data_IF_233602155979
#
_entry.id   IF_233602155979
#
_cell.length_a   1.000
_cell.length_b   1.000
_cell.length_c   1.000
_cell.angle_alpha   90.00
_cell.angle_beta   90.00
_cell.angle_gamma   90.00
#
_symmetry.space_group_name_H-M   'P 1'
#
loop_
_entity.id
_entity.type
_entity.pdbx_description
1 polymer ?
#
# COMPACT_ATOMS: atom_id res chain seq x y z
N UNK A 1 -34.52 -23.49 -6.56
CA UNK A 1 -33.74 -22.98 -5.22
C UNK A 1 -32.26 -23.14 -5.56
N UNK A 2 -31.66 -21.81 -6.06
CA UNK A 2 -30.56 -21.80 -5.63
C UNK A 2 -29.88 -21.82 -3.94
N UNK A 3 -28.87 -22.53 -3.70
CA UNK A 3 -28.11 -22.50 -2.45
C UNK A 3 -27.73 -20.74 -2.26
N UNK A 4 -28.36 -20.75 -1.14
CA UNK A 4 -27.83 -18.80 -0.85
C UNK A 4 -26.40 -19.34 -0.39
N UNK A 5 -25.47 -18.23 -0.73
CA UNK A 5 -23.78 -18.84 -0.54
C UNK A 5 -24.11 -18.24 0.85
N UNK A 6 -23.17 -19.93 1.64
CA UNK A 6 -23.07 -20.04 2.97
C UNK A 6 -22.50 -18.77 3.01
N UNK A 7 -22.90 -17.77 4.29
CA UNK A 7 -22.02 -16.72 4.27
C UNK A 7 -21.00 -17.22 5.60
N UNK A 8 -19.69 -16.67 5.28
CA UNK A 8 -18.80 -17.21 5.94
C UNK A 8 -19.24 -16.77 7.68
N UNK A 9 -19.16 -17.53 8.38
CA UNK A 9 -19.12 -17.65 9.80
C UNK A 9 -18.00 -18.10 10.63
N UNK A 10 -17.34 -17.15 11.26
CA UNK A 10 -16.05 -17.76 12.15
C UNK A 10 -15.97 -18.49 13.46
N UNK A 11 -17.81 -18.24 13.81
CA UNK A 11 -17.93 -19.21 14.81
C UNK A 11 -18.46 -20.63 14.20
N UNK A 12 -18.49 -20.84 13.20
CA UNK A 12 -19.22 -22.16 12.68
C UNK A 12 -17.90 -23.28 13.11
N UNK A 13 -16.59 -23.22 13.76
CA UNK A 13 -15.88 -23.94 14.49
C UNK A 13 -15.64 -23.89 16.21
N UNK A 14 -16.14 -23.07 16.78
CA UNK A 14 -15.86 -23.29 18.39
C UNK A 14 -16.88 -22.18 18.90
N UNK A 15 -17.88 -22.46 19.81
CA UNK A 15 -18.61 -21.72 20.71
C UNK A 15 -19.16 -22.94 21.74
N UNK A 16 -18.15 -24.19 22.39
CA UNK A 16 -19.23 -24.77 23.05
C UNK A 16 -18.24 -24.18 24.69
N UNK A 17 -17.16 -23.79 24.89
CA UNK A 17 -16.99 -23.41 26.05
C UNK A 17 -17.80 -22.24 26.85
N UNK A 18 -18.74 -22.59 27.73
CA UNK A 18 -19.59 -22.28 29.07
C UNK A 18 -19.09 -20.57 29.48
N UNK A 19 -19.96 -19.61 28.81
CA UNK A 19 -19.97 -18.43 29.54
C UNK A 19 -19.93 -18.20 31.14
N UNK A 20 -19.54 -19.31 31.86
CA UNK A 20 -19.43 -19.40 33.30
C UNK A 20 -18.16 -19.49 33.87
N UNK A 21 -17.10 -18.99 33.18
CA UNK A 21 -15.82 -18.79 33.13
C UNK A 21 -15.47 -17.26 33.24
N UNK A 22 -16.24 -16.31 32.83
CA UNK A 22 -16.77 -14.88 33.35
C UNK A 22 -17.42 -14.77 34.78
N UNK A 23 -17.75 -15.82 35.03
CA UNK A 23 -19.26 -15.39 36.11
C UNK A 23 -18.83 -15.84 37.80
N UNK A 24 -18.68 -14.57 38.48
CA UNK A 24 -18.09 -14.55 39.52
C UNK A 24 -18.83 -15.98 40.84
N UNK A 25 -18.58 -16.85 40.46
CA UNK A 25 -18.66 -18.06 42.11
C UNK A 25 -19.26 -17.39 43.26
N UNK A 26 -20.49 -17.29 44.00
CA UNK A 26 -20.57 -16.75 45.00
C UNK A 26 -20.23 -17.26 46.22
N UNK A 27 -19.35 -16.46 46.98
CA UNK A 27 -18.53 -16.71 48.43
C UNK A 27 -17.51 -16.42 48.14
N UNK A 28 -16.66 -15.46 47.16
CA UNK A 28 -15.24 -15.20 46.89
C UNK A 28 -14.90 -13.76 47.75
N UNK A 29 -14.10 -13.50 48.27
CA UNK A 29 -13.87 -12.45 48.62
C UNK A 29 -13.67 -11.23 47.38
N UNK A 30 -13.95 -9.78 47.84
CA UNK A 30 -14.30 -8.95 46.75
C UNK A 30 -12.76 -8.63 46.76
N UNK A 31 -11.37 -8.85 46.97
CA UNK A 31 -10.53 -8.16 46.90
C UNK A 31 -9.22 -8.98 46.30
N UNK A 32 -9.65 -9.60 45.78
CA UNK A 32 -8.67 -10.81 45.03
C UNK A 32 -9.77 -10.58 43.32
N UNK A 33 -9.18 -9.11 43.20
CA UNK A 33 -9.37 -9.39 41.18
C UNK A 33 -8.14 -9.60 40.83
N UNK A 34 -7.47 -10.84 40.82
CA UNK A 34 -6.98 -11.10 39.44
C UNK A 34 -8.05 -11.88 38.51
N UNK A 35 -8.58 -11.21 38.35
CA UNK A 35 -9.09 -11.91 37.25
C UNK A 35 -8.23 -12.00 35.86
N UNK A 36 -7.63 -13.22 36.07
CA UNK A 36 -7.11 -13.84 35.31
C UNK A 36 -8.14 -13.45 33.87
N UNK A 37 -7.84 -12.15 33.04
CA UNK A 37 -8.47 -12.56 31.31
C UNK A 37 -8.15 -13.75 30.65
N UNK A 38 -9.19 -14.77 30.09
CA UNK A 38 -8.70 -16.31 29.79
C UNK A 38 -7.82 -15.65 28.52
N UNK A 39 -6.57 -16.05 28.83
CA UNK A 39 -5.50 -16.10 27.97
C UNK A 39 -5.49 -16.30 26.34
N UNK A 40 -6.33 -17.64 26.59
CA UNK A 40 -7.54 -17.48 25.23
C UNK A 40 -8.34 -16.64 24.49
N UNK A 41 -7.94 -16.42 23.50
CA UNK A 41 -9.34 -15.40 22.48
C UNK A 41 -10.36 -16.45 22.44
N UNK A 42 -11.25 -15.49 22.92
CA UNK A 42 -12.64 -15.91 23.07
C UNK A 42 -13.28 -15.64 22.05
N UNK A 43 -12.63 -15.84 20.71
CA UNK A 43 -12.83 -15.96 19.19
C UNK A 43 -11.75 -16.18 18.23
N UNK A 44 -11.11 -17.49 18.00
CA UNK A 44 -10.96 -18.10 16.59
C UNK A 44 -10.68 -17.60 15.76
N UNK A 45 -10.54 -16.36 15.39
CA UNK A 45 -10.59 -16.08 14.22
C UNK A 45 -9.35 -16.17 13.20
N UNK A 46 -9.55 -16.53 11.86
CA UNK A 46 -8.70 -17.06 10.95
C UNK A 46 -8.44 -15.32 10.04
N UNK A 47 -7.41 -15.13 10.24
CA UNK A 47 -7.14 -14.00 9.93
C UNK A 47 -7.44 -13.71 8.59
N UNK A 48 -6.47 -14.59 7.89
CA UNK A 48 -6.20 -14.73 6.67
C UNK A 48 -7.51 -14.88 5.93
N UNK A 49 -8.30 -15.80 6.21
CA UNK A 49 -9.71 -16.02 5.62
C UNK A 49 -10.76 -14.99 5.21
N UNK A 50 -10.56 -14.08 6.85
CA UNK A 50 -11.26 -13.21 7.25
C UNK A 50 -11.02 -11.52 6.40
N UNK A 51 -10.01 -11.27 6.63
CA UNK A 51 -9.27 -10.55 5.50
C UNK A 51 -10.06 -10.35 3.69
N UNK A 52 -9.65 -11.87 3.61
CA UNK A 52 -10.11 -12.39 2.10
C UNK A 52 -11.45 -11.82 2.33
N UNK A 53 -12.41 -12.44 2.97
CA UNK A 53 -13.74 -12.30 2.93
C UNK A 53 -14.31 -10.95 3.25
N UNK A 54 -13.74 -10.07 3.99
CA UNK A 54 -13.86 -8.78 4.35
C UNK A 54 -13.39 -7.74 2.81
N UNK A 55 -12.40 -8.13 2.14
CA UNK A 55 -12.19 -7.37 1.21
C UNK A 55 -13.12 -7.82 -0.18
N UNK A 56 -13.91 -8.87 -0.36
CA UNK A 56 -14.60 -9.76 -0.99
C UNK A 56 -16.28 -9.11 -0.97
N UNK A 57 -16.35 -9.73 -0.18
CA UNK A 57 -17.86 -9.30 0.37
C UNK A 57 -17.99 -8.02 1.29
N UNK A 58 -17.45 -7.30 2.13
CA UNK A 58 -17.69 -6.26 2.87
C UNK A 58 -17.44 -4.89 1.91
N UNK A 59 -16.03 -4.93 1.61
CA UNK A 59 -15.92 -3.82 0.72
C UNK A 59 -16.59 -4.01 -0.65
N UNK A 60 -16.97 -5.11 -1.07
CA UNK A 60 -17.74 -4.76 -2.34
C UNK A 60 -19.22 -4.62 -2.33
N UNK A 61 -19.48 -4.97 -1.13
CA UNK A 61 -20.98 -4.22 -1.21
C UNK A 61 -20.81 -2.81 -0.92
N UNK A 62 -19.83 -2.12 -0.08
CA UNK A 62 -19.89 -0.81 -0.19
C UNK A 62 -19.92 -0.25 -1.19
N UNK A 63 -18.83 -0.90 -2.21
CA UNK A 63 -18.55 -0.12 -3.54
C UNK A 63 -19.67 -0.20 -4.50
N UNK A 64 -20.33 -1.40 -4.22
CA UNK A 64 -22.03 -1.37 -5.24
C UNK A 64 -23.19 -0.55 -4.78
N UNK A 65 -23.12 -0.01 -3.45
CA UNK A 65 -24.30 0.50 -2.69
C UNK A 65 -25.19 0.11 -1.76
N UNK A 66 -24.95 -1.27 -1.65
CA UNK A 66 -25.61 -2.18 -1.10
C UNK A 66 -25.26 -2.76 0.43
N UNK A 67 -24.11 -2.53 0.68
CA UNK A 67 -23.70 -2.51 2.04
C UNK A 67 -24.54 -2.61 3.58
N UNK A 68 -25.12 -1.62 3.55
CA UNK A 68 -26.21 -1.32 4.60
C UNK A 68 -27.70 -1.82 4.70
N UNK A 69 -27.89 -2.32 3.23
CA UNK A 69 -29.26 -3.05 3.58
C UNK A 69 -29.00 -4.84 3.58
N UNK A 70 -27.90 -5.05 2.62
CA UNK A 70 -27.43 -6.91 2.38
C UNK A 70 -26.60 -6.96 3.42
N UNK A 71 -25.66 -6.44 4.02
CA UNK A 71 -24.53 -7.05 4.89
C UNK A 71 -25.01 -7.18 6.00
N UNK A 72 -25.02 -8.62 6.75
CA UNK A 72 -25.30 -9.52 8.03
C UNK A 72 -24.41 -9.20 9.19
N UNK A 73 -24.72 -8.45 10.23
CA UNK A 73 -24.25 -8.29 11.74
C UNK A 73 -23.47 -9.38 11.77
N UNK A 74 -22.61 -9.94 11.05
CA UNK A 74 -21.53 -11.45 11.38
C UNK A 74 -20.85 -10.76 12.64
N UNK A 75 -19.76 -11.87 12.99
CA UNK A 75 -18.91 -11.37 14.13
C UNK A 75 -18.19 -10.72 13.95
N UNK A 76 -17.87 -10.45 12.66
CA UNK A 76 -17.00 -9.10 12.16
C UNK A 76 -17.42 -7.73 12.04
N UNK A 77 -18.38 -7.66 11.24
CA UNK A 77 -19.29 -6.53 11.18
C UNK A 77 -19.64 -5.91 12.28
N UNK A 78 -20.45 -6.64 13.06
CA UNK A 78 -20.92 -6.14 14.32
C UNK A 78 -20.13 -6.00 15.02
N UNK A 79 -19.06 -6.19 15.65
CA UNK A 79 -17.97 -5.96 16.56
C UNK A 79 -16.82 -4.59 15.71
N UNK A 80 -17.19 -3.95 14.47
CA UNK A 80 -16.28 -2.97 13.66
C UNK A 80 -14.78 -3.61 13.12
N UNK A 81 -14.56 -5.00 13.56
CA UNK A 81 -13.54 -5.24 13.03
C UNK A 81 -13.24 -4.83 11.80
N UNK A 82 -12.21 -3.96 11.10
CA UNK A 82 -11.83 -3.93 9.90
C UNK A 82 -10.42 -4.06 9.55
N UNK A 83 -10.10 -4.82 8.93
CA UNK A 83 -8.48 -5.42 8.57
C UNK A 83 -7.96 -4.25 8.31
N UNK A 84 -6.24 -4.26 8.66
CA UNK A 84 -5.45 -3.13 8.20
C UNK A 84 -5.37 -2.93 6.61
N UNK A 85 -4.79 -1.60 6.03
CA UNK A 85 -4.79 -2.33 4.43
C UNK A 85 -5.88 -2.14 3.57
N UNK A 86 -6.98 -2.17 3.93
CA UNK A 86 -8.43 -1.80 3.26
C UNK A 86 -8.37 -1.01 1.94
N UNK A 87 -7.40 0.56 2.36
CA UNK A 87 -7.39 1.62 1.70
C UNK A 87 -7.11 1.27 0.21
N UNK A 88 -5.87 0.06 0.00
CA UNK A 88 -5.31 -0.57 -0.86
C UNK A 88 -6.15 -0.76 -1.83
N UNK A 89 -7.64 -0.94 -1.73
CA UNK A 89 -8.73 -1.65 -2.72
C UNK A 89 -9.24 -0.56 -3.34
N UNK A 90 -8.73 0.97 -2.72
CA UNK A 90 -9.83 1.92 -3.52
C UNK A 90 -8.78 2.45 -4.96
N UNK A 91 -10.12 2.79 -5.87
CA UNK A 91 -9.25 3.23 -7.07
C UNK A 91 -10.02 5.01 -7.21
N UNK A 92 -9.02 5.74 -7.43
CA UNK A 92 -9.00 7.04 -7.18
C UNK A 92 -8.86 7.56 -8.58
N UNK A 93 -8.14 6.52 -9.62
CA UNK A 93 -7.67 6.76 -10.98
C UNK A 93 -8.66 7.76 -11.59
N UNK A 94 -10.09 7.87 -11.32
CA UNK A 94 -11.03 8.62 -11.86
C UNK A 94 -11.36 10.27 -11.45
N UNK A 95 -10.43 10.41 -9.98
CA UNK A 95 -10.60 11.53 -9.31
C UNK A 95 -10.35 12.56 -9.77
N UNK A 96 -8.83 12.69 -10.42
CA UNK A 96 -8.09 14.00 -11.26
C UNK A 96 -8.06 13.94 -12.61
N UNK A 97 -8.11 14.45 -13.51
CA UNK A 97 -7.98 14.85 -14.72
C UNK A 97 -6.73 14.90 -14.97
N UNK A 98 -5.11 14.64 -14.16
CA UNK A 98 -3.96 14.68 -14.77
C UNK A 98 -3.01 13.63 -13.84
N UNK A 99 -1.98 13.33 -13.92
CA UNK A 99 -0.92 12.61 -13.59
C UNK A 99 0.44 13.10 -13.73
N UNK A 100 1.40 13.26 -12.94
CA UNK A 100 2.59 13.39 -13.43
C UNK A 100 3.22 12.04 -14.40
N UNK A 101 4.39 12.87 -15.30
CA UNK A 101 5.03 12.47 -15.96
C UNK A 101 6.43 12.69 -15.70
N UNK A 102 7.31 11.49 -15.40
CA UNK A 102 8.27 11.18 -15.04
C UNK A 102 9.53 11.73 -16.76
N UNK A 103 10.22 12.12 -15.84
CA UNK A 103 11.39 12.80 -17.15
C UNK A 103 12.49 12.12 -16.57
N UNK A 104 13.49 11.02 -17.27
CA UNK A 104 14.58 10.10 -16.29
C UNK A 104 15.92 10.96 -16.66
N UNK A 105 16.08 12.22 -17.84
CA UNK A 105 17.00 12.52 -17.90
C UNK A 105 17.88 13.47 -17.14
N UNK A 106 16.62 14.16 -16.37
CA UNK A 106 16.98 15.55 -15.17
C UNK A 106 16.95 14.62 -13.86
N UNK A 107 16.18 13.16 -13.38
CA UNK A 107 15.87 12.87 -12.23
C UNK A 107 17.08 12.59 -11.58
N UNK A 108 17.63 13.01 -10.45
CA UNK A 108 19.00 12.90 -9.85
C UNK A 108 18.69 11.91 -8.53
N UNK A 109 17.83 11.37 -8.59
CA UNK A 109 17.55 10.20 -7.68
C UNK A 109 17.19 11.08 -6.04
N UNK A 110 16.33 11.87 -5.99
CA UNK A 110 17.08 12.77 -4.88
C UNK A 110 15.35 11.86 -3.70
N UNK A 111 14.35 11.21 -4.61
CA UNK A 111 13.49 10.57 -3.51
C UNK A 111 12.44 11.90 -2.69
N UNK A 112 12.75 12.69 -2.89
CA UNK A 112 12.05 13.94 -2.34
C UNK A 112 10.67 13.53 -2.99
N UNK A 113 10.11 13.55 -4.52
CA UNK A 113 8.72 13.66 -4.71
C UNK A 113 8.02 12.41 -4.02
N UNK A 114 8.73 11.11 -3.61
CA UNK A 114 8.02 10.07 -3.40
C UNK A 114 7.78 10.51 -1.91
N UNK A 115 8.74 11.03 -0.87
CA UNK A 115 8.27 11.26 0.69
C UNK A 115 7.76 12.70 0.58
N UNK A 116 7.13 13.55 -0.52
CA UNK A 116 6.07 14.67 0.16
C UNK A 116 4.98 14.00 -0.67
N UNK A 117 4.50 13.01 -1.01
CA UNK A 117 3.51 12.25 -1.75
C UNK A 117 2.55 11.86 -0.66
N UNK A 118 1.33 12.43 -0.39
CA UNK A 118 0.76 12.64 0.46
C UNK A 118 -0.12 11.15 0.47
N UNK A 119 -0.65 10.26 -0.61
CA UNK A 119 -1.21 8.99 -0.71
C UNK A 119 -0.31 8.03 -0.99
N UNK A 120 1.12 8.45 -0.84
CA UNK A 120 2.45 7.02 -1.30
C UNK A 120 1.71 6.79 -2.55
N UNK A 121 1.48 7.46 -3.68
CA UNK A 121 1.05 6.82 -5.10
C UNK A 121 1.99 7.36 -6.24
N UNK A 122 3.60 7.77 -5.44
CA UNK A 122 4.82 7.98 -6.58
C UNK A 122 5.77 7.08 -5.78
N UNK A 123 6.40 6.37 -6.14
CA UNK A 123 7.33 4.90 -5.29
C UNK A 123 8.80 5.02 -6.44
N UNK A 124 9.81 4.96 -5.65
CA UNK A 124 10.87 4.63 -6.42
C UNK A 124 11.44 3.28 -6.17
N UNK A 125 12.41 2.70 -7.36
CA UNK A 125 13.30 1.75 -7.07
C UNK A 125 14.44 1.54 -7.92
N UNK A 126 15.52 0.95 -6.86
CA UNK A 126 16.83 1.46 -7.43
C UNK A 126 17.32 -0.61 -8.26
N UNK A 127 17.34 -0.91 -9.17
CA UNK A 127 17.69 -1.95 -9.50
C UNK A 127 19.06 -2.29 -10.40
N UNK A 128 19.89 -3.16 -9.99
CA UNK A 128 21.01 -3.61 -10.87
C UNK A 128 20.49 -3.62 -12.36
N UNK A 129 21.34 -3.20 -13.58
CA UNK A 129 21.01 -2.79 -14.71
C UNK A 129 20.76 -4.47 -15.19
N UNK A 130 21.74 -5.47 -14.99
CA UNK A 130 21.95 -6.45 -15.75
C UNK A 130 20.74 -7.44 -14.90
N UNK A 131 19.21 -6.92 -14.49
CA UNK A 131 18.45 -7.63 -13.74
C UNK A 131 17.28 -7.01 -15.00
N UNK A 132 17.53 -5.68 -14.64
CA UNK A 132 16.43 -5.05 -15.58
C UNK A 132 16.02 -5.50 -17.07
N UNK A 133 17.58 -5.65 -17.77
CA UNK A 133 18.02 -6.40 -19.14
C UNK A 133 17.29 -7.45 -19.52
N UNK A 134 16.94 -8.47 -18.37
CA UNK A 134 16.58 -9.82 -18.44
C UNK A 134 14.92 -9.88 -18.47
N UNK A 135 14.04 -8.54 -17.94
CA UNK A 135 13.04 -8.21 -18.43
C UNK A 135 12.36 -8.23 -19.90
N UNK A 136 11.67 -8.68 -20.06
CA UNK A 136 11.43 -8.38 -21.87
C UNK A 136 10.14 -7.33 -21.90
N UNK A 137 9.70 -6.60 -20.64
CA UNK A 137 8.55 -5.72 -20.34
C UNK A 137 9.53 -4.25 -20.27
N UNK A 138 10.63 -4.98 -20.06
CA UNK A 138 11.91 -3.39 -20.02
C UNK A 138 11.69 -2.48 -20.77
N UNK A 139 11.68 -1.18 -20.90
CA UNK A 139 11.61 -0.11 -21.92
C UNK A 139 12.35 0.95 -21.51
N UNK A 140 13.08 1.07 -20.02
CA UNK A 140 14.06 1.84 -20.12
C UNK A 140 13.49 2.98 -19.65
N UNK A 141 11.90 3.48 -20.27
CA UNK A 141 11.54 4.75 -19.97
C UNK A 141 11.10 5.82 -18.89
N UNK A 142 11.03 4.87 -17.88
CA UNK A 142 10.76 4.82 -16.16
C UNK A 142 12.06 4.45 -15.80
N UNK A 143 13.43 4.62 -16.05
CA UNK A 143 14.59 4.57 -15.72
C UNK A 143 15.82 5.48 -15.89
N UNK A 144 16.32 6.16 -14.83
CA UNK A 144 17.32 7.16 -14.88
C UNK A 144 18.80 6.23 -14.33
N UNK A 145 19.71 7.12 -15.14
CA UNK A 145 20.96 6.57 -14.67
C UNK A 145 21.50 8.07 -14.06
N UNK A 146 21.67 7.53 -12.24
CA UNK A 146 22.12 8.74 -11.41
C UNK A 146 23.29 8.71 -10.87
N UNK A 147 23.96 9.44 -10.32
CA UNK A 147 25.06 9.51 -9.56
C UNK A 147 25.04 8.73 -8.70
N UNK A 148 23.94 8.80 -7.31
CA UNK A 148 23.57 8.20 -6.52
C UNK A 148 23.70 6.66 -6.18
N UNK A 149 22.71 6.11 -7.43
CA UNK A 149 22.84 4.55 -7.52
C UNK A 149 23.00 3.92 -8.24
N UNK A 150 24.15 4.39 -9.04
CA UNK A 150 25.27 4.12 -10.64
C UNK A 150 26.51 4.47 -10.36
N UNK A 151 26.44 5.69 -10.10
CA UNK A 151 28.53 5.89 -10.19
C UNK A 151 28.47 5.72 -8.82
N UNK A 152 28.42 6.27 -7.47
CA UNK A 152 28.75 5.70 -6.33
C UNK A 152 29.11 4.34 -6.24
N UNK A 153 27.95 3.39 -5.95
CA UNK A 153 28.10 1.99 -6.12
C UNK A 153 29.51 1.35 -6.99
N UNK A 154 29.19 1.79 -8.49
CA UNK A 154 30.16 1.38 -9.34
C UNK A 154 31.70 1.84 -8.86
N UNK A 155 32.12 2.86 -8.05
CA UNK A 155 33.40 3.25 -7.94
C UNK A 155 33.62 2.69 -6.67
N UNK A 156 32.35 1.60 -5.86
CA UNK A 156 32.67 0.84 -4.75
C UNK A 156 33.13 -0.70 -5.21
N UNK A 157 33.32 -0.56 -6.56
CA UNK A 157 33.10 -2.44 -7.01
C UNK A 157 31.79 -3.14 -7.28
N UNK A 158 30.56 -2.22 -6.80
CA UNK A 158 28.98 -2.89 -7.09
C UNK A 158 29.14 -2.43 -8.33
N UNK A 159 27.78 -3.67 -8.72
CA UNK A 159 27.17 -2.91 -10.41
C UNK A 159 26.29 -1.84 -9.93
N UNK A 160 26.43 -0.78 -11.13
CA UNK A 160 25.97 0.40 -11.05
C UNK A 160 23.76 -0.11 -10.90
N UNK A 161 22.95 0.55 -10.20
CA UNK A 161 21.67 0.50 -10.45
C UNK A 161 21.03 1.45 -10.92
N UNK A 162 20.21 1.44 -12.12
CA UNK A 162 19.27 2.23 -12.19
C UNK A 162 18.30 2.74 -11.41
N UNK A 163 17.94 3.98 -11.36
CA UNK A 163 16.87 4.26 -10.22
C UNK A 163 15.48 4.79 -11.11
N UNK A 164 14.40 4.24 -11.02
CA UNK A 164 13.18 4.34 -11.43
C UNK A 164 12.37 5.11 -11.06
N UNK A 165 11.10 5.83 -11.06
CA UNK A 165 10.06 6.19 -10.48
C UNK A 165 8.53 5.86 -11.16
N UNK A 166 7.47 5.64 -10.14
CA UNK A 166 6.63 4.63 -11.12
C UNK A 166 5.41 5.23 -10.06
N UNK A 167 4.03 5.94 -10.66
CA UNK A 167 3.11 6.11 -10.35
C UNK A 167 1.83 5.39 -10.30
N UNK A 168 1.58 5.19 -8.78
CA UNK A 168 0.57 4.28 -9.15
C UNK A 168 -0.97 5.58 -9.55
N UNK A 169 -1.59 4.87 -10.90
CA UNK A 169 -2.53 6.04 -11.64
C UNK A 169 -3.98 5.62 -10.40
N UNK A 170 -3.86 4.48 -9.43
CA UNK A 170 -5.27 4.34 -8.35
C UNK A 170 -5.22 4.92 -7.36
N UNK A 171 -4.03 5.21 -6.70
CA UNK A 171 -3.82 6.02 -5.75
C UNK A 171 -4.02 7.75 -5.99
N UNK A 172 -3.17 8.03 -7.11
CA UNK A 172 -2.43 9.06 -7.02
C UNK A 172 -3.77 10.21 -7.48
N UNK A 173 -4.08 10.91 -6.68
CA UNK A 173 -4.97 12.37 -6.93
C UNK A 173 -4.60 13.28 -7.58
N UNK A 174 -3.74 13.73 -8.13
CA UNK A 174 -3.21 14.49 -8.86
C UNK A 174 -2.60 16.13 -8.00
N UNK A 175 -2.44 15.86 -6.98
CA UNK A 175 -2.67 17.27 -6.33
C UNK A 175 -1.14 18.38 -6.55
N UNK A 176 -0.20 17.45 -7.52
CA UNK A 176 0.97 17.79 -8.06
C UNK A 176 1.89 18.36 -7.51
N UNK A 177 1.67 18.44 -6.03
CA UNK A 177 3.42 18.58 -4.76
C UNK A 177 4.71 17.76 -5.20
N UNK A 178 4.02 16.47 -5.53
CA UNK A 178 5.42 15.78 -6.68
C UNK A 178 6.08 16.49 -7.00
N UNK A 179 5.58 17.37 -8.49
CA UNK A 179 5.95 18.33 -9.32
C UNK A 179 6.55 19.44 -8.73
N UNK A 180 5.82 20.12 -8.11
CA UNK A 180 6.27 21.46 -7.32
C UNK A 180 7.79 21.62 -6.32
N UNK A 181 7.94 20.71 -5.63
CA UNK A 181 8.72 19.74 -4.99
C UNK A 181 10.13 19.47 -5.60
N UNK A 182 10.09 19.34 -7.06
CA UNK A 182 11.06 18.95 -8.20
C UNK A 182 11.75 20.26 -8.61
N UNK A 183 10.42 21.19 -9.09
CA UNK A 183 10.80 22.31 -9.75
C UNK A 183 11.86 23.03 -8.64
N UNK A 184 10.90 23.06 -7.43
CA UNK A 184 11.60 23.99 -6.42
C UNK A 184 13.36 23.65 -5.97
N UNK A 185 13.65 22.26 -6.27
CA UNK A 185 14.46 22.08 -6.08
C UNK A 185 15.64 22.21 -7.12
N UNK A 186 14.98 22.62 -8.45
CA UNK A 186 15.55 22.99 -9.88
C UNK A 186 16.00 21.80 -10.68
N UNK A 187 15.31 20.82 -10.11
CA UNK A 187 15.69 19.56 -11.29
C UNK A 187 14.64 19.10 -12.40
N UNK A 188 13.40 19.49 -11.80
CA UNK A 188 12.29 19.83 -13.56
C UNK A 188 12.14 18.09 -13.83
N UNK A 189 12.22 17.22 -12.77
CA UNK A 189 11.84 15.64 -13.70
C UNK A 189 10.68 15.27 -13.57
N UNK A 190 9.36 15.84 -13.00
CA UNK A 190 8.35 15.71 -13.05
C UNK A 190 7.35 16.78 -13.88
N UNK A 191 6.70 16.00 -14.60
CA UNK A 191 5.56 17.59 -15.02
C UNK A 191 3.80 16.85 -14.93
N UNK A 192 2.71 17.89 -14.46
CA UNK A 192 1.47 17.38 -14.63
C UNK A 192 1.31 17.27 -16.22
N UNK A 193 0.61 16.27 -16.72
CA UNK A 193 0.16 15.32 -17.80
C UNK A 193 -1.52 15.30 -17.84
N UNK A 194 -2.09 15.64 -19.00
CA UNK A 194 -3.71 15.41 -18.75
C UNK A 194 -3.36 13.83 -19.12
N UNK A 195 -4.07 13.04 -18.66
CA UNK A 195 -5.29 11.69 -18.58
C UNK A 195 -5.96 11.51 -19.71
N UNK A 196 -5.57 10.73 -20.60
CA UNK A 196 -6.05 10.73 -22.13
C UNK A 196 -6.67 8.92 -21.80
N UNK A 197 -7.05 8.20 -23.22
CA UNK A 197 -7.58 6.97 -22.85
C UNK A 197 -6.51 5.82 -22.54
N UNK A 198 -5.47 6.35 -23.42
CA UNK A 198 -4.61 5.67 -23.26
C UNK A 198 -3.03 5.51 -21.70
N UNK A 199 -3.04 6.82 -21.76
CA UNK A 199 -2.19 7.11 -20.37
C UNK A 199 -2.51 6.13 -19.11
N UNK A 200 -3.89 6.17 -18.70
CA UNK A 200 -4.37 4.93 -17.57
C UNK A 200 -3.60 3.24 -17.92
N UNK A 201 -3.64 3.14 -18.97
CA UNK A 201 -3.09 1.27 -19.59
C UNK A 201 -1.51 1.82 -19.41
N UNK A 202 -0.77 2.93 -20.14
CA UNK A 202 0.67 2.81 -19.69
C UNK A 202 1.01 3.00 -18.04
N UNK A 203 0.61 4.05 -17.46
CA UNK A 203 0.91 3.78 -15.91
C UNK A 203 0.22 2.45 -14.89
N UNK A 204 -0.45 2.17 -15.47
CA UNK A 204 -0.73 0.15 -14.95
C UNK A 204 0.16 -0.42 -15.40
N UNK A 205 1.07 -0.43 -16.64
CA UNK A 205 1.72 -1.60 -16.53
C UNK A 205 3.23 -1.08 -16.68
N UNK A 206 3.48 0.17 -16.20
CA UNK A 206 4.37 0.43 -15.55
C UNK A 206 4.21 0.05 -13.98
N UNK A 207 3.68 0.42 -13.68
CA UNK A 207 2.98 0.34 -11.81
C UNK A 207 3.53 -1.17 -11.91
N UNK A 208 2.48 -2.07 -12.60
CA UNK A 208 2.16 -4.00 -12.46
C UNK A 208 4.31 -4.16 -12.63
N UNK A 209 4.99 -3.38 -13.63
CA UNK A 209 6.31 -3.96 -14.10
C UNK A 209 7.24 -3.29 -12.63
N UNK A 210 7.07 -2.22 -11.77
CA UNK A 210 7.00 -1.84 -10.75
C UNK A 210 7.33 -3.22 -9.60
N UNK A 211 6.05 -3.45 -9.71
CA UNK A 211 5.91 -4.86 -8.65
C UNK A 211 6.28 -5.89 -9.33
N UNK A 212 6.73 -6.05 -10.27
CA UNK A 212 6.70 -7.67 -10.83
C UNK A 212 8.36 -7.47 -10.87
N UNK A 213 9.30 -6.89 -10.91
CA UNK A 213 10.81 -6.27 -10.75
C UNK A 213 11.47 -6.76 -9.34
N UNK A 214 10.54 -6.72 -8.45
CA UNK A 214 10.81 -7.57 -6.98
C UNK A 214 11.57 -5.96 -6.32
N UNK A 215 11.96 -6.26 -5.13
CA UNK A 215 12.79 -5.32 -4.46
C UNK A 215 14.07 -4.94 -4.48
N UNK A 216 14.47 -4.00 -4.39
CA UNK A 216 15.57 -3.00 -4.28
C UNK A 216 16.32 -3.68 -3.36
N UNK A 217 17.47 -3.94 -3.93
CA UNK A 217 18.55 -4.43 -2.89
C UNK A 217 19.36 -3.86 -2.21
N UNK A 218 19.39 -4.48 -0.86
CA UNK A 218 20.31 -3.85 0.48
C UNK A 218 21.37 -2.93 0.57
N UNK A 219 22.16 -3.78 -0.49
CA UNK A 219 23.20 -2.65 -1.22
C UNK A 219 23.32 -1.57 -1.44
N UNK A 220 22.04 -0.85 -2.25
CA UNK A 220 21.57 0.41 -2.16
C UNK A 220 20.69 0.90 -2.03
N UNK A 221 20.85 0.45 -0.76
CA UNK A 221 19.71 1.16 0.13
C UNK A 221 21.01 1.63 1.68
N UNK A 222 20.88 3.08 1.57
CA UNK A 222 21.44 3.88 2.82
C UNK A 222 20.44 4.02 4.21
N UNK A 223 20.26 2.72 5.25
CA UNK A 223 19.64 3.25 6.48
C UNK A 223 19.85 4.61 6.94
N UNK A 224 21.07 5.51 6.88
CA UNK A 224 21.19 6.55 7.37
C UNK A 224 20.63 7.82 6.92
N UNK A 225 19.98 7.45 5.34
CA UNK A 225 19.31 8.59 4.69
C UNK A 225 17.63 8.04 4.89
N UNK A 226 16.75 9.10 5.18
CA UNK A 226 15.42 8.70 4.96
C UNK A 226 14.52 8.41 4.06
N UNK A 227 15.38 9.35 3.26
CA UNK A 227 14.69 8.98 1.83
C UNK A 227 14.90 7.60 0.91
N UNK A 228 16.68 7.52 1.15
CA UNK A 228 16.42 5.66 0.65
C UNK A 228 15.77 4.31 1.56
N UNK A 229 15.30 4.86 2.78
CA UNK A 229 14.09 3.99 3.51
C UNK A 229 13.11 3.93 2.79
N UNK A 230 12.52 4.37 1.83
CA UNK A 230 11.38 4.61 1.23
C UNK A 230 11.97 3.45 -0.40
N UNK A 231 13.02 3.30 -0.29
CA UNK A 231 13.23 2.35 -1.22
C UNK A 231 13.23 0.44 -1.08
N UNK A 232 12.97 1.02 0.46
CA UNK A 232 13.11 -0.94 1.16
C UNK A 232 11.38 -0.92 0.86
N UNK A 233 10.94 -2.28 0.14
CA UNK A 233 9.76 -2.58 -0.27
C UNK A 233 8.92 -2.56 1.09
N UNK A 234 9.98 -3.49 2.17
CA UNK A 234 9.04 -3.77 3.50
C UNK A 234 8.51 -1.88 4.31
N UNK A 235 9.48 -1.19 3.91
CA UNK A 235 9.08 0.87 4.48
C UNK A 235 8.39 1.25 3.68
N UNK A 236 7.97 1.43 1.96
CA UNK A 236 7.47 2.00 1.32
C UNK A 236 6.22 1.71 1.65
N UNK A 237 5.75 0.20 2.06
CA UNK A 237 4.74 -0.44 2.14
C UNK A 237 4.21 0.37 3.96
N UNK A 238 4.70 0.51 5.04
CA UNK A 238 4.08 1.23 6.27
C UNK A 238 3.04 2.18 6.01
N UNK A 239 3.23 3.03 4.95
CA UNK A 239 1.87 3.67 4.69
C UNK A 239 1.00 3.23 3.20
N UNK A 240 0.08 2.45 3.34
CA UNK A 240 -0.73 2.09 1.87
C UNK A 240 -1.29 3.12 1.96
N UNK A 241 -0.92 3.52 0.38
CA UNK A 241 -1.89 4.68 -0.53
C UNK A 241 -3.46 4.41 -0.67
N UNK A 242 -4.25 5.59 -0.97
CA UNK A 242 -5.85 5.04 -0.85
C UNK A 242 -6.80 5.88 0.07
N UNK A 243 -5.94 6.85 1.17
CA UNK A 243 -6.64 7.20 2.17
C UNK A 243 -7.81 8.09 1.88
N UNK A 244 -8.52 8.23 2.06
CA UNK A 244 -9.97 9.22 1.97
C UNK A 244 -9.62 10.85 2.53
N UNK A 245 -8.69 11.69 2.40
CA UNK A 245 -8.18 12.55 2.69
C UNK A 245 -8.21 13.42 1.78
N UNK A 246 -8.01 14.88 1.56
CA UNK A 246 -8.26 15.70 0.39
C UNK A 246 -6.93 15.71 -0.52
N UNK A 247 -6.84 15.96 -1.76
CA UNK A 247 -5.76 15.88 -2.77
C UNK A 247 -5.18 17.29 -1.60
N UNK A 248 -3.62 16.42 -1.79
CA UNK A 248 -2.61 17.54 -1.37
C UNK A 248 -2.74 17.90 0.45
N UNK A 249 -3.05 16.27 0.52
CA UNK A 249 -3.00 16.62 2.29
C UNK A 249 -1.92 16.65 3.02
N UNK A 250 -1.51 18.15 3.87
CA UNK A 250 -0.43 17.51 4.30
C UNK A 250 -0.07 16.96 5.55
N UNK A 251 -1.41 16.31 6.24
CA UNK A 251 -1.03 15.63 7.69
C UNK A 251 -1.29 13.75 7.25
N UNK A 252 -1.25 13.67 6.42
CA UNK A 252 -0.73 12.17 5.87
C UNK A 252 0.50 11.98 5.59
#
# INVERSE_FOLDING_TARGET
MGEEPRVFNPLDGAVEEELSVLTKQPGLPKDVHEARLPTESVIALDVAAYVADFNARVIGAYEKGIGSQELPADVGVARSLIPAGTAALRDFSYLSAEIPEFIADTCVGCMTCVTECPDAAILGKAIPASRLEREPEFDGTHWARTRKYFDVPARRGLEGALFGIFIDPTKCKGCAECVEVCAELGYDALRMVRKDDGTLERYRRAFNFFRKVGPTPAEYINEKSLADMMLAEESALLYLGGAGSCMGCWLT
#
